data_IF_653004602616
#
_entry.id   IF_653004602616
#
_cell.length_a   1.000
_cell.length_b   1.000
_cell.length_c   1.000
_cell.angle_alpha   90.00
_cell.angle_beta   90.00
_cell.angle_gamma   90.00
#
_symmetry.space_group_name_H-M   'P 1'
#
loop_
_entity.id
_entity.type
_entity.pdbx_description
1 polymer ?
#
# COMPACT_ATOMS: atom_id res chain seq x y z
N UNK A 1 -6.79 17.28 20.22
CA UNK A 1 -6.57 15.73 19.66
C UNK A 1 -6.58 14.56 20.24
N UNK A 2 -7.98 13.70 19.96
CA UNK A 2 -7.96 12.34 20.66
C UNK A 2 -6.79 11.53 19.74
N UNK A 3 -6.19 10.35 20.26
CA UNK A 3 -5.16 9.60 19.84
C UNK A 3 -5.61 7.99 20.38
N UNK A 4 -5.34 7.33 19.40
CA UNK A 4 -5.37 5.98 19.75
C UNK A 4 -3.80 5.26 19.77
N UNK A 5 -3.16 4.48 20.57
CA UNK A 5 -1.96 4.05 20.99
C UNK A 5 -2.16 2.58 19.87
N UNK A 6 -1.38 2.48 18.75
CA UNK A 6 -1.43 1.16 18.09
C UNK A 6 -0.06 0.61 18.67
N UNK A 7 0.04 -0.18 18.58
CA UNK A 7 1.07 -1.50 19.05
C UNK A 7 1.50 -2.31 17.96
N UNK A 8 1.93 -2.38 16.94
CA UNK A 8 2.40 -3.01 15.49
C UNK A 8 4.06 -2.97 15.49
N UNK A 9 4.15 -4.56 14.96
CA UNK A 9 5.74 -4.78 14.55
C UNK A 9 6.91 -4.27 15.72
N UNK A 10 6.16 -4.65 17.04
CA UNK A 10 6.92 -4.24 18.47
C UNK A 10 7.49 -2.72 18.18
N UNK A 11 6.77 -1.77 17.65
CA UNK A 11 6.61 -0.40 17.68
C UNK A 11 5.22 0.48 18.04
N UNK A 12 5.07 1.28 18.58
CA UNK A 12 4.21 1.77 19.43
C UNK A 12 4.33 3.48 18.44
N UNK A 13 2.95 3.61 18.35
CA UNK A 13 2.37 4.46 17.46
C UNK A 13 1.43 5.07 18.21
N UNK A 14 0.99 6.97 18.24
CA UNK A 14 -0.20 7.62 18.43
C UNK A 14 -0.88 7.99 17.58
N UNK A 15 -1.95 7.19 16.64
CA UNK A 15 -2.87 7.53 15.44
C UNK A 15 -3.47 8.69 15.81
N UNK A 16 -3.65 9.86 15.36
CA UNK A 16 -4.79 10.60 15.30
C UNK A 16 -6.33 10.46 14.99
N UNK A 17 -7.05 10.21 15.52
CA UNK A 17 -8.71 10.04 15.52
C UNK A 17 -9.21 11.28 14.16
N UNK A 18 -9.38 10.48 13.38
CA UNK A 18 -10.29 12.33 12.30
C UNK A 18 -11.48 11.63 11.61
N UNK A 19 -12.06 12.60 11.89
CA UNK A 19 -13.77 12.34 11.62
C UNK A 19 -13.71 12.45 9.76
N UNK A 20 -14.28 11.01 9.48
CA UNK A 20 -14.49 11.24 8.13
C UNK A 20 -16.12 11.93 7.71
N UNK A 21 -17.14 11.70 8.51
CA UNK A 21 -18.35 12.73 8.76
C UNK A 21 -18.82 12.20 10.31
N UNK A 22 -20.38 12.67 10.43
CA UNK A 22 -20.99 12.69 11.52
C UNK A 22 -21.07 11.05 12.42
N UNK A 23 -20.74 10.38 11.36
CA UNK A 23 -20.69 9.02 12.20
C UNK A 23 -19.93 8.15 12.63
N UNK A 24 -18.59 8.61 11.33
CA UNK A 24 -17.47 7.98 11.54
C UNK A 24 -16.06 8.39 12.00
N UNK A 25 -15.28 7.97 12.35
CA UNK A 25 -14.07 8.35 12.75
C UNK A 25 -13.01 7.30 12.25
N UNK A 26 -11.83 7.73 11.79
CA UNK A 26 -10.53 6.45 11.59
C UNK A 26 -9.29 7.00 12.38
N UNK A 27 -8.66 5.81 13.30
CA UNK A 27 -7.46 6.27 13.55
C UNK A 27 -6.74 6.37 12.65
N UNK A 28 -6.24 7.61 11.90
CA UNK A 28 -4.85 7.72 10.89
C UNK A 28 -3.77 6.90 10.71
N UNK A 29 -3.56 6.05 10.26
CA UNK A 29 -2.07 5.43 10.00
C UNK A 29 -1.75 5.37 8.86
N UNK A 30 -0.39 6.78 9.60
CA UNK A 30 0.86 7.25 8.52
C UNK A 30 1.68 5.98 8.70
N UNK A 31 1.80 5.22 7.55
CA UNK A 31 3.32 4.33 7.44
C UNK A 31 3.77 5.27 6.24
N UNK A 32 3.50 5.90 5.76
CA UNK A 32 4.61 6.87 4.27
C UNK A 32 5.33 7.58 5.56
N UNK A 33 6.42 7.21 4.52
CA UNK A 33 7.55 8.34 5.39
C UNK A 33 7.93 8.26 6.92
N UNK A 34 7.63 6.93 7.46
CA UNK A 34 8.17 6.30 8.62
C UNK A 34 8.82 5.62 8.09
N UNK A 35 10.21 5.37 8.34
CA UNK A 35 10.94 4.42 7.70
C UNK A 35 11.18 3.17 9.00
N UNK A 36 11.15 3.97 10.14
CA UNK A 36 11.50 2.77 11.42
C UNK A 36 10.42 1.87 11.20
N UNK A 37 8.95 2.46 10.80
CA UNK A 37 7.92 1.05 10.44
C UNK A 37 7.34 0.49 9.93
N UNK A 38 8.19 1.34 8.89
CA UNK A 38 7.97 0.15 7.51
C UNK A 38 8.53 -0.65 7.43
N UNK A 39 10.19 -0.41 7.85
CA UNK A 39 10.95 -1.78 7.83
C UNK A 39 10.45 -2.67 9.11
N UNK A 40 10.07 -2.29 10.32
CA UNK A 40 9.71 -3.02 11.47
C UNK A 40 8.40 -3.87 10.53
N UNK A 41 7.44 -3.43 9.78
CA UNK A 41 6.20 -4.01 9.49
C UNK A 41 6.62 -4.84 8.15
N UNK A 42 7.40 -4.71 7.33
CA UNK A 42 7.64 -5.79 6.13
C UNK A 42 8.39 -6.81 6.44
N UNK A 43 9.49 -6.76 7.80
CA UNK A 43 9.77 -7.85 8.19
C UNK A 43 9.11 -8.73 9.26
N UNK A 44 8.10 -8.39 9.59
CA UNK A 44 6.81 -9.13 10.11
C UNK A 44 6.07 -9.54 8.89
N UNK A 45 5.59 -9.01 7.92
CA UNK A 45 5.01 -9.40 6.64
C UNK A 45 5.13 -10.47 6.12
N UNK A 46 6.81 -10.41 5.81
CA UNK A 46 7.34 -11.14 4.95
C UNK A 46 7.90 -12.57 5.83
N UNK A 47 7.60 -12.90 7.02
CA UNK A 47 7.27 -13.98 8.07
C UNK A 47 5.86 -14.93 7.74
N UNK A 48 5.18 -14.15 7.21
CA UNK A 48 3.70 -14.71 7.92
C UNK A 48 2.63 -14.82 5.94
N UNK A 49 3.29 -14.36 4.96
CA UNK A 49 2.71 -13.80 3.53
C UNK A 49 3.04 -15.21 2.85
N UNK A 50 2.21 -15.74 1.50
CA UNK A 50 2.57 -17.44 1.28
C UNK A 50 3.45 -16.97 0.33
N UNK A 51 3.92 -17.80 -0.19
CA UNK A 51 4.91 -17.98 -1.18
C UNK A 51 4.32 -17.59 -2.84
N UNK A 52 4.83 -16.70 -2.89
CA UNK A 52 4.83 -15.58 -4.03
C UNK A 52 5.49 -15.44 -5.54
N UNK A 53 5.18 -14.87 -6.85
CA UNK A 53 5.95 -14.62 -7.65
C UNK A 53 6.23 -12.76 -7.61
N UNK A 54 5.19 -12.56 -7.78
CA UNK A 54 5.37 -11.18 -7.48
C UNK A 54 4.54 -10.42 -6.00
N UNK A 55 5.06 -9.35 -5.25
CA UNK A 55 4.10 -8.24 -4.75
C UNK A 55 3.61 -7.65 -5.55
N UNK A 56 2.51 -6.90 -5.40
CA UNK A 56 1.61 -5.65 -5.85
C UNK A 56 1.23 -4.94 -4.96
N UNK A 57 1.01 -3.58 -4.98
CA UNK A 57 0.76 -2.63 -4.35
C UNK A 57 -0.06 -1.58 -5.25
N UNK A 58 -1.42 -1.00 -4.63
CA UNK A 58 -1.71 0.42 -5.51
C UNK A 58 -0.81 1.59 -4.78
N UNK A 59 -0.90 2.55 -5.71
CA UNK A 59 -0.55 3.99 -4.89
C UNK A 59 -1.49 4.04 -3.95
N UNK A 60 -1.17 5.09 -3.23
CA UNK A 60 0.24 5.24 -2.69
C UNK A 60 0.86 5.09 -1.59
N UNK A 61 0.10 4.96 -0.90
CA UNK A 61 0.50 4.51 0.46
C UNK A 61 1.16 3.45 1.15
N UNK A 62 0.92 1.93 0.13
CA UNK A 62 1.76 0.52 0.60
C UNK A 62 2.63 0.77 -0.24
N UNK A 63 3.27 1.27 -1.49
CA UNK A 63 4.21 1.59 -2.45
C UNK A 63 5.62 1.29 -1.38
N UNK A 64 5.96 2.07 -0.04
CA UNK A 64 7.05 1.97 0.66
C UNK A 64 6.96 0.68 1.39
N UNK A 65 6.30 0.04 1.56
CA UNK A 65 5.81 -1.05 2.48
C UNK A 65 6.24 -2.27 1.50
N UNK A 66 5.66 -2.41 0.63
CA UNK A 66 5.61 -3.62 -0.77
C UNK A 66 7.48 -3.13 -1.12
N UNK A 67 8.17 -2.37 -1.53
CA UNK A 67 9.38 -2.10 -2.03
C UNK A 67 10.35 -2.44 -0.97
N UNK A 68 10.27 -2.34 0.94
CA UNK A 68 11.02 -3.01 1.84
C UNK A 68 10.74 -4.23 1.69
N UNK A 69 9.58 -4.82 1.72
CA UNK A 69 9.12 -6.31 1.93
C UNK A 69 10.04 -7.11 0.46
N UNK A 70 10.25 -6.60 -0.82
CA UNK A 70 10.50 -6.84 -1.68
C UNK A 70 12.52 -7.23 -1.34
N UNK A 71 12.60 -5.85 -1.15
CA UNK A 71 14.46 -5.64 -0.74
C UNK A 71 14.57 -6.79 0.18
N UNK A 72 14.00 -6.65 1.40
CA UNK A 72 14.40 -7.67 2.30
C UNK A 72 14.38 -9.24 2.31
N UNK A 73 13.54 -9.27 1.16
CA UNK A 73 13.22 -10.92 0.33
C UNK A 73 14.23 -10.99 -0.87
N UNK A 74 14.91 -10.34 -1.44
CA UNK A 74 16.05 -10.18 -2.14
C UNK A 74 15.20 -10.77 -3.34
N UNK A 75 13.81 -9.80 -4.06
CA UNK A 75 13.16 -9.92 -4.84
C UNK A 75 13.83 -8.40 -5.92
N UNK A 76 13.75 -8.91 -7.04
CA UNK A 76 14.36 -7.62 -8.16
C UNK A 76 13.34 -6.22 -8.10
N UNK A 77 12.15 -6.92 -8.12
CA UNK A 77 10.65 -5.97 -8.78
C UNK A 77 9.58 -6.06 -7.97
N UNK A 78 8.97 -5.53 -7.64
CA UNK A 78 7.19 -5.48 -7.29
C UNK A 78 6.47 -4.77 -8.35
N UNK A 79 5.18 -5.05 -8.62
CA UNK A 79 4.38 -3.99 -9.17
C UNK A 79 3.73 -3.35 -8.44
N UNK A 80 3.40 -1.86 -9.90
CA UNK A 80 3.04 -1.08 -8.69
C UNK A 80 1.44 -0.31 -9.53
N UNK A 81 0.02 -0.70 -9.30
CA UNK A 81 -0.68 -0.37 -9.80
C UNK A 81 -1.30 1.49 -9.58
N UNK A 82 -1.22 2.02 -11.01
CA UNK A 82 -1.53 3.36 -10.64
C UNK A 82 -2.78 4.01 -11.03
N UNK A 83 -2.71 5.44 -10.21
CA UNK A 83 -4.15 5.47 -10.05
C UNK A 83 -4.60 6.73 -11.55
N UNK A 84 -3.42 6.61 -12.75
CA UNK A 84 -3.92 7.21 -13.85
C UNK A 84 -2.69 6.22 -14.69
N UNK A 85 -3.17 6.19 -16.05
CA UNK A 85 -1.83 5.44 -17.06
C UNK A 85 -1.06 6.20 -17.39
N UNK A 86 -0.20 6.02 -17.21
CA UNK A 86 1.63 6.37 -17.74
C UNK A 86 1.65 6.43 -18.83
N UNK A 87 2.45 7.39 -19.57
CA UNK A 87 2.72 7.40 -20.66
C UNK A 87 3.85 6.43 -21.43
N UNK A 88 4.62 5.35 -20.17
CA UNK A 88 5.43 4.55 -20.66
C UNK A 88 4.78 3.17 -20.15
N UNK A 89 3.24 3.11 -20.09
CA UNK A 89 2.92 1.86 -20.07
C UNK A 89 2.82 1.47 -21.21
N UNK A 90 2.12 0.38 -21.64
CA UNK A 90 2.25 -0.74 -23.00
C UNK A 90 0.89 -1.30 -22.24
N UNK A 91 -0.42 -1.11 -23.14
CA UNK A 91 -1.48 -2.04 -23.45
C UNK A 91 -2.46 -1.53 -21.80
N UNK A 92 -2.44 -0.91 -21.30
CA UNK A 92 -2.53 -0.77 -19.60
C UNK A 92 -4.24 -1.38 -18.99
N UNK A 93 -4.05 -2.55 -18.34
CA UNK A 93 -5.68 -2.92 -17.99
C UNK A 93 -5.70 -1.90 -16.71
N UNK A 94 -6.90 -1.82 -16.91
CA UNK A 94 -7.92 -0.78 -16.33
C UNK A 94 -9.21 -1.14 -15.20
N UNK A 95 -9.45 -0.79 -13.64
CA UNK A 95 -10.29 -1.33 -13.25
C UNK A 95 -10.72 -0.30 -11.87
N UNK A 96 -12.11 -0.21 -12.27
CA UNK A 96 -13.00 0.93 -11.32
C UNK A 96 -12.80 0.41 -10.37
N UNK A 97 -12.16 1.19 -9.09
CA UNK A 97 -12.83 1.18 -7.39
C UNK A 97 -13.01 2.28 -6.73
N UNK A 98 -13.42 1.91 -5.70
CA UNK A 98 -14.20 2.78 -4.68
C UNK A 98 -13.54 2.98 -3.08
N UNK A 99 -13.51 3.58 -2.89
CA UNK A 99 -12.31 4.07 -1.49
C UNK A 99 -13.50 4.59 -0.32
N UNK A 100 -13.29 4.35 1.16
CA UNK A 100 -13.89 4.95 2.22
C UNK A 100 -13.75 6.12 2.46
N UNK A 101 -12.67 6.62 2.09
CA UNK A 101 -11.33 7.89 2.57
C UNK A 101 -11.83 8.52 1.24
N UNK A 102 -11.96 8.65 -0.21
CA UNK A 102 -11.99 9.99 -1.01
C UNK A 102 -13.22 9.35 -1.77
N UNK A 103 -13.99 10.30 -1.78
CA UNK A 103 -14.89 10.69 -2.27
C UNK A 103 -15.12 10.56 -3.89
N UNK A 104 -16.10 9.85 -4.94
CA UNK A 104 -15.95 9.45 -6.16
C UNK A 104 -15.31 8.41 -6.67
N UNK A 105 -15.80 7.89 -7.86
CA UNK A 105 -14.63 6.77 -8.49
C UNK A 105 -13.20 7.14 -8.53
N UNK A 106 -12.28 6.06 -7.79
CA UNK A 106 -11.35 6.07 -8.25
C UNK A 106 -10.37 4.72 -9.89
N UNK A 107 -9.88 4.69 -10.27
CA UNK A 107 -9.31 3.62 -11.22
C UNK A 107 -7.93 3.73 -10.67
N UNK A 108 -7.59 2.13 -10.92
CA UNK A 108 -6.08 1.31 -10.84
C UNK A 108 -5.77 0.97 -12.30
N UNK A 109 -4.64 1.53 -12.39
CA UNK A 109 -4.18 0.79 -13.61
C UNK A 109 -2.99 0.05 -13.58
N UNK A 110 -2.88 -0.78 -14.30
CA UNK A 110 -1.51 -1.87 -14.72
C UNK A 110 -1.22 -1.60 -15.71
N UNK A 111 0.05 -1.45 -15.68
CA UNK A 111 1.43 -2.21 -16.98
C UNK A 111 0.70 -2.97 -17.56
N UNK A 112 0.37 -3.23 -18.72
CA UNK A 112 0.38 -4.34 -19.67
C UNK A 112 1.45 -5.63 -19.62
N UNK A 113 2.96 -4.64 -19.67
CA UNK A 113 4.08 -5.43 -19.60
C UNK A 113 4.04 -6.05 -17.67
N UNK A 114 3.55 -5.72 -16.78
CA UNK A 114 3.69 -6.31 -15.33
C UNK A 114 2.31 -7.53 -15.26
N UNK A 115 1.25 -7.37 -16.51
CA UNK A 115 0.30 -8.04 -15.98
C UNK A 115 1.40 -9.00 -16.93
N UNK A 116 2.15 -9.36 -17.87
CA UNK A 116 2.66 -10.35 -18.76
C UNK A 116 3.63 -10.93 -17.89
N UNK A 117 4.46 -10.72 -16.93
CA UNK A 117 5.23 -10.89 -15.67
C UNK A 117 4.10 -11.81 -15.01
N UNK A 118 3.01 -11.52 -14.59
CA UNK A 118 2.32 -12.31 -13.29
C UNK A 118 1.27 -13.65 -14.18
N UNK A 119 1.24 -14.01 -15.86
CA UNK A 119 0.98 -14.95 -16.14
C UNK A 119 1.78 -16.17 -16.06
#
# INVERSE_FOLDING_TARGET
MEYYRLKVAGLERDLPICALNDKLSIAGFVLLGDYELTEACARELNKIIPEHDYLIAPEAKAIGLVNEMARLAGEKKHIIARKKAKAYMTDPLCVTVQSITTAGEQKLYLDGKDAELMK
#
